data_IF_862027348637
#
_entry.id   IF_862027348637
#
_cell.length_a   1.000
_cell.length_b   1.000
_cell.length_c   1.000
_cell.angle_alpha   90.00
_cell.angle_beta   90.00
_cell.angle_gamma   90.00
#
_symmetry.space_group_name_H-M   'P 1'
#
loop_
_entity.id
_entity.type
_entity.pdbx_description
1 polymer ?
#
# COMPACT_ATOMS: atom_id res chain seq x y z
N UNK A 1 -13.59 -121.44 -42.57
CA UNK A 1 -13.93 -122.15 -43.61
C UNK A 1 -12.84 -123.70 -44.16
N UNK A 2 -13.92 -124.36 -44.48
CA UNK A 2 -13.54 -125.69 -44.63
C UNK A 2 -12.21 -126.66 -44.74
N UNK A 3 -12.46 -127.39 -43.50
CA UNK A 3 -11.80 -129.08 -43.07
C UNK A 3 -11.69 -129.56 -44.68
N UNK A 4 -11.58 -129.82 -45.70
CA UNK A 4 -11.23 -130.61 -46.50
C UNK A 4 -10.81 -132.03 -46.35
N UNK A 5 -11.24 -133.23 -45.70
CA UNK A 5 -11.44 -134.79 -46.11
C UNK A 5 -9.37 -135.60 -46.06
N UNK A 6 -9.53 -136.20 -45.25
CA UNK A 6 -8.99 -138.29 -45.32
C UNK A 6 -9.12 -138.96 -46.99
N UNK A 7 -8.49 -139.33 -47.15
CA UNK A 7 -8.76 -140.89 -47.34
C UNK A 7 -7.40 -141.70 -47.45
N UNK A 8 -6.99 -143.10 -46.51
CA UNK A 8 -5.56 -143.91 -46.55
C UNK A 8 -6.90 -144.92 -46.72
N UNK A 9 -6.67 -146.47 -47.44
CA UNK A 9 -7.13 -147.25 -47.37
C UNK A 9 -6.62 -148.15 -48.54
N UNK A 10 -5.28 -148.87 -47.99
CA UNK A 10 -5.18 -149.68 -48.51
C UNK A 10 -5.90 -151.09 -48.83
N UNK A 11 -6.47 -152.02 -49.14
CA UNK A 11 -6.43 -153.57 -48.78
C UNK A 11 -6.46 -154.49 -50.35
N UNK A 12 -5.59 -155.35 -50.61
CA UNK A 12 -5.78 -156.74 -51.39
C UNK A 12 -6.41 -157.53 -50.24
N UNK A 13 -7.21 -158.05 -50.80
CA UNK A 13 -8.08 -159.64 -49.63
C UNK A 13 -7.17 -160.03 -48.92
N UNK A 14 -7.30 -160.96 -47.38
CA UNK A 14 -7.95 -162.11 -47.30
C UNK A 14 -8.83 -162.09 -46.18
N UNK A 15 -9.54 -162.91 -45.94
CA UNK A 15 -10.33 -163.19 -44.28
C UNK A 15 -9.93 -163.71 -43.30
N UNK A 16 -9.98 -163.31 -42.06
CA UNK A 16 -9.36 -163.99 -40.77
C UNK A 16 -9.62 -163.34 -39.92
N UNK A 17 -10.25 -163.87 -38.82
CA UNK A 17 -11.09 -163.57 -37.42
C UNK A 17 -10.08 -162.60 -36.66
N UNK A 18 -10.88 -161.72 -35.95
CA UNK A 18 -10.38 -160.83 -34.93
C UNK A 18 -10.95 -160.07 -33.75
N UNK A 19 -10.42 -160.07 -32.77
CA UNK A 19 -10.40 -160.62 -31.32
C UNK A 19 -10.69 -158.85 -30.40
N UNK A 20 -11.31 -158.87 -29.01
CA UNK A 20 -12.11 -157.94 -28.65
C UNK A 20 -11.01 -156.56 -27.93
N UNK A 21 -9.65 -156.64 -28.42
CA UNK A 21 -9.16 -155.44 -28.11
C UNK A 21 -9.27 -154.19 -28.58
N UNK A 22 -9.42 -154.12 -29.79
CA UNK A 22 -9.83 -153.13 -30.46
C UNK A 22 -10.81 -152.16 -30.36
N UNK A 23 -12.39 -152.43 -29.58
CA UNK A 23 -13.17 -152.48 -28.75
C UNK A 23 -12.83 -151.24 -27.84
N UNK A 24 -11.70 -151.52 -27.11
CA UNK A 24 -11.21 -150.69 -25.60
C UNK A 24 -11.01 -149.31 -26.09
N UNK A 25 -9.68 -149.81 -27.34
CA UNK A 25 -9.14 -148.54 -28.05
C UNK A 25 -9.77 -147.19 -28.63
N UNK A 26 -10.95 -147.39 -29.29
CA UNK A 26 -11.82 -147.02 -29.54
C UNK A 26 -12.31 -146.09 -28.76
N UNK A 27 -12.70 -146.28 -27.44
CA UNK A 27 -14.16 -146.02 -26.63
C UNK A 27 -12.94 -144.76 -25.61
N UNK A 28 -11.73 -144.47 -25.61
CA UNK A 28 -10.66 -143.93 -24.76
C UNK A 28 -10.26 -142.69 -25.97
N UNK A 29 -10.13 -143.33 -27.22
CA UNK A 29 -10.39 -142.25 -28.51
C UNK A 29 -11.63 -141.33 -28.64
N UNK A 30 -12.71 -141.33 -28.51
CA UNK A 30 -13.20 -140.67 -28.56
C UNK A 30 -14.02 -139.70 -26.97
N UNK A 31 -13.31 -140.35 -25.41
CA UNK A 31 -13.36 -139.40 -24.42
C UNK A 31 -12.52 -138.27 -24.72
N UNK A 32 -11.12 -138.97 -24.79
CA UNK A 32 -9.77 -137.52 -25.62
C UNK A 32 -10.69 -136.45 -26.69
N UNK A 33 -11.51 -136.49 -27.65
CA UNK A 33 -11.81 -135.96 -29.21
C UNK A 33 -12.83 -134.99 -27.81
N UNK A 34 -13.55 -135.13 -26.66
CA UNK A 34 -14.86 -134.17 -26.11
C UNK A 34 -13.74 -133.44 -25.02
N UNK A 35 -13.22 -133.78 -24.33
CA UNK A 35 -11.70 -133.21 -23.87
C UNK A 35 -11.45 -132.01 -24.23
N UNK A 36 -10.60 -132.13 -25.74
CA UNK A 36 -10.30 -131.23 -26.37
C UNK A 36 -10.77 -130.50 -26.75
N UNK A 37 -12.27 -130.69 -27.58
CA UNK A 37 -13.05 -129.51 -27.65
C UNK A 37 -13.94 -128.63 -26.63
N UNK A 38 -14.24 -129.37 -25.37
CA UNK A 38 -14.41 -128.54 -24.06
C UNK A 38 -12.93 -127.39 -23.82
N UNK A 39 -11.43 -128.22 -23.75
CA UNK A 39 -10.54 -127.07 -23.62
C UNK A 39 -9.92 -125.86 -24.39
N UNK A 40 -11.16 -126.13 -26.08
CA UNK A 40 -11.02 -125.45 -27.03
C UNK A 40 -11.76 -124.09 -26.72
N UNK A 41 -13.24 -124.51 -26.26
CA UNK A 41 -13.74 -123.50 -25.67
C UNK A 41 -13.53 -122.83 -24.75
N UNK A 42 -12.80 -123.14 -23.42
CA UNK A 42 -12.22 -122.60 -22.44
C UNK A 42 -11.52 -121.48 -23.08
N UNK A 43 -10.55 -121.64 -23.92
CA UNK A 43 -9.54 -121.18 -24.72
C UNK A 43 -10.16 -119.88 -25.32
N UNK A 44 -10.73 -119.81 -26.20
CA UNK A 44 -12.02 -118.74 -26.96
C UNK A 44 -12.27 -118.34 -26.38
N UNK A 45 -13.29 -118.28 -24.88
CA UNK A 45 -13.66 -117.30 -24.08
C UNK A 45 -12.87 -117.15 -23.27
N UNK A 46 -11.72 -117.60 -22.78
CA UNK A 46 -10.05 -116.47 -22.17
C UNK A 46 -9.57 -115.65 -23.27
N UNK A 47 -9.79 -115.65 -24.41
CA UNK A 47 -8.98 -115.02 -25.57
C UNK A 47 -10.34 -113.42 -26.12
N UNK A 48 -11.67 -113.78 -25.46
CA UNK A 48 -12.60 -112.93 -25.45
C UNK A 48 -12.76 -111.57 -24.53
N UNK A 49 -12.06 -112.55 -23.08
CA UNK A 49 -11.90 -111.64 -21.92
C UNK A 49 -10.87 -111.07 -22.17
N UNK A 50 -10.05 -111.34 -22.33
CA UNK A 50 -8.34 -110.71 -22.89
C UNK A 50 -8.76 -109.37 -23.57
N UNK A 51 -9.63 -109.36 -24.65
CA UNK A 51 -9.64 -108.53 -25.55
C UNK A 51 -10.67 -107.75 -24.91
N UNK A 52 -11.99 -108.10 -24.20
CA UNK A 52 -12.64 -107.13 -23.29
C UNK A 52 -11.74 -106.28 -22.24
N UNK A 53 -10.76 -106.72 -21.74
CA UNK A 53 -9.71 -106.38 -20.45
C UNK A 53 -8.67 -105.29 -21.34
N UNK A 54 -8.76 -105.41 -22.49
CA UNK A 54 -7.55 -104.59 -23.44
C UNK A 54 -8.81 -103.06 -23.77
N UNK A 55 -9.97 -103.39 -24.45
CA UNK A 55 -10.49 -102.11 -24.49
C UNK A 55 -10.97 -101.41 -23.33
N UNK A 56 -11.40 -101.94 -22.00
CA UNK A 56 -11.47 -101.21 -20.47
C UNK A 56 -10.30 -100.60 -20.18
N UNK A 57 -8.82 -101.10 -20.58
CA UNK A 57 -7.75 -100.34 -20.49
C UNK A 57 -7.56 -99.17 -20.92
N UNK A 58 -8.10 -99.49 -22.74
CA UNK A 58 -7.72 -97.73 -23.68
C UNK A 58 -8.92 -97.01 -22.82
N UNK A 59 -10.07 -97.41 -22.71
CA UNK A 59 -11.18 -96.64 -22.08
C UNK A 59 -11.24 -95.51 -20.80
N UNK A 60 -9.94 -96.24 -19.86
CA UNK A 60 -9.54 -95.96 -18.79
C UNK A 60 -8.32 -94.88 -19.13
N UNK A 61 -7.58 -95.08 -20.04
CA UNK A 61 -6.01 -94.15 -20.50
C UNK A 61 -6.99 -93.16 -21.22
N UNK A 62 -7.96 -92.82 -21.86
CA UNK A 62 -8.61 -91.86 -22.38
C UNK A 62 -9.20 -90.86 -21.41
N UNK A 63 -9.93 -91.56 -20.42
CA UNK A 63 -10.36 -90.87 -19.01
C UNK A 63 -8.97 -90.05 -18.42
N UNK A 64 -7.74 -90.64 -17.95
CA UNK A 64 -6.74 -89.80 -17.97
C UNK A 64 -6.57 -89.05 -18.56
N UNK A 65 -6.18 -88.75 -19.44
CA UNK A 65 -6.10 -87.79 -20.70
C UNK A 65 -7.08 -86.29 -20.21
N UNK A 66 -8.14 -86.45 -20.03
CA UNK A 66 -8.98 -85.78 -19.72
C UNK A 66 -8.89 -85.17 -18.25
N UNK A 67 -7.90 -85.72 -17.54
CA UNK A 67 -7.97 -84.98 -16.24
C UNK A 67 -6.68 -84.01 -16.17
N UNK A 68 -5.91 -84.43 -16.94
CA UNK A 68 -4.78 -83.18 -17.58
C UNK A 68 -4.90 -82.19 -17.93
N UNK A 69 -6.00 -82.17 -19.05
CA UNK A 69 -6.59 -80.88 -19.90
C UNK A 69 -7.26 -80.35 -18.67
N UNK A 70 -8.08 -81.22 -17.95
CA UNK A 70 -8.95 -80.26 -16.70
C UNK A 70 -7.43 -79.75 -15.53
N UNK A 71 -6.75 -80.14 -15.26
CA UNK A 71 -5.10 -79.81 -14.78
C UNK A 71 -4.41 -78.67 -15.51
N UNK A 72 -4.19 -78.47 -16.74
CA UNK A 72 -3.80 -77.01 -17.36
C UNK A 72 -4.79 -75.80 -17.31
N UNK A 73 -5.97 -76.39 -17.71
CA UNK A 73 -7.18 -75.10 -17.06
C UNK A 73 -7.17 -74.73 -15.88
N UNK A 74 -6.74 -75.77 -15.09
CA UNK A 74 -7.06 -74.89 -13.85
C UNK A 74 -5.44 -73.92 -13.55
N UNK A 75 -4.52 -74.53 -14.02
CA UNK A 75 -3.39 -74.03 -13.91
C UNK A 75 -3.52 -72.50 -14.73
N UNK A 76 -4.19 -72.23 -15.61
CA UNK A 76 -4.77 -71.12 -16.49
C UNK A 76 -5.33 -70.04 -16.17
N UNK A 77 -6.94 -70.60 -15.22
CA UNK A 77 -7.33 -69.99 -14.28
C UNK A 77 -6.67 -69.25 -12.95
N UNK A 78 -5.61 -70.14 -12.53
CA UNK A 78 -4.85 -69.47 -11.26
C UNK A 78 -4.00 -68.27 -11.74
N UNK A 79 -3.04 -68.63 -12.82
CA UNK A 79 -2.74 -67.46 -13.37
C UNK A 79 -3.63 -66.00 -13.23
N UNK A 80 -5.10 -66.40 -14.38
CA UNK A 80 -5.86 -64.73 -14.11
C UNK A 80 -6.59 -65.20 -13.52
N UNK A 81 -6.78 -65.49 -12.34
CA UNK A 81 -7.31 -65.26 -10.79
C UNK A 81 -5.99 -64.29 -10.34
N UNK A 82 -4.64 -64.79 -10.44
CA UNK A 82 -3.56 -63.70 -10.07
C UNK A 82 -3.36 -62.16 -10.25
N UNK A 83 -3.69 -62.18 -11.97
CA UNK A 83 -3.61 -61.18 -12.67
C UNK A 83 -4.31 -60.33 -12.39
N UNK A 84 -6.02 -60.65 -12.17
CA UNK A 84 -6.72 -59.92 -11.40
C UNK A 84 -7.09 -59.81 -10.13
N UNK A 85 -6.15 -60.27 -9.00
CA UNK A 85 -5.69 -59.65 -7.83
C UNK A 85 -5.01 -58.62 -8.20
N UNK A 86 -4.46 -58.48 -8.29
CA UNK A 86 -3.32 -57.18 -9.10
C UNK A 86 -4.20 -55.98 -9.45
N UNK A 87 -5.07 -56.65 -10.62
CA UNK A 87 -5.86 -54.97 -10.67
C UNK A 87 -6.96 -54.90 -9.85
N UNK A 88 -7.58 -55.55 -9.13
CA UNK A 88 -7.95 -54.98 -7.80
C UNK A 88 -7.48 -54.65 -6.96
N UNK A 89 -6.10 -54.71 -6.75
CA UNK A 89 -5.08 -54.08 -5.68
C UNK A 89 -4.84 -52.32 -6.30
N UNK A 90 -4.73 -52.26 -7.44
CA UNK A 90 -4.52 -51.30 -8.21
C UNK A 90 -5.80 -49.99 -7.68
N UNK A 91 -7.08 -50.68 -7.44
CA UNK A 91 -8.27 -50.06 -7.36
C UNK A 91 -8.22 -49.49 -5.85
N UNK A 92 -7.99 -50.11 -5.10
CA UNK A 92 -7.54 -49.66 -3.97
C UNK A 92 -6.62 -48.79 -3.18
N UNK A 93 -5.60 -48.62 -4.46
CA UNK A 93 -4.83 -47.20 -4.59
C UNK A 93 -5.06 -46.28 -5.24
N UNK A 94 -5.82 -46.46 -6.35
CA UNK A 94 -7.12 -45.43 -6.96
C UNK A 94 -8.04 -44.72 -6.02
N UNK A 95 -8.98 -45.12 -4.98
CA UNK A 95 -9.45 -45.16 -4.46
C UNK A 95 -8.72 -44.19 -3.42
N UNK A 96 -7.25 -44.58 -2.89
CA UNK A 96 -6.71 -43.69 -2.00
C UNK A 96 -6.43 -42.15 -2.89
N UNK A 97 -5.74 -42.18 -3.68
CA UNK A 97 -5.87 -41.13 -4.51
C UNK A 97 -6.93 -40.25 -5.28
N UNK A 98 -7.90 -40.96 -5.51
CA UNK A 98 -9.34 -39.94 -5.25
C UNK A 98 -9.52 -39.02 -4.04
N UNK A 99 -9.90 -40.14 -2.70
CA UNK A 99 -9.87 -39.70 -1.18
C UNK A 99 -8.87 -38.23 -1.56
N UNK A 100 -7.74 -38.24 -1.96
CA UNK A 100 -6.64 -37.33 -1.16
C UNK A 100 -6.72 -36.41 -1.90
N UNK A 101 -7.41 -36.47 -3.86
CA UNK A 101 -7.59 -35.35 -4.81
C UNK A 101 -9.05 -34.38 -3.69
N UNK A 102 -9.93 -35.43 -3.46
CA UNK A 102 -11.27 -34.76 -2.76
C UNK A 102 -11.55 -33.92 -1.78
N UNK A 103 -10.20 -34.29 -0.60
CA UNK A 103 -9.71 -33.34 0.53
C UNK A 103 -9.13 -31.97 -0.10
N UNK A 104 -7.82 -32.30 -1.45
CA UNK A 104 -7.38 -30.69 -1.52
C UNK A 104 -8.22 -30.47 -2.65
N UNK A 105 -9.45 -30.62 -3.53
CA UNK A 105 -10.41 -29.87 -3.93
C UNK A 105 -11.30 -29.06 -3.02
N UNK A 106 -11.70 -29.88 -1.68
CA UNK A 106 -12.35 -29.36 -0.65
C UNK A 106 -11.56 -27.93 -0.08
N UNK A 107 -10.29 -27.99 0.19
CA UNK A 107 -9.85 -27.39 0.47
C UNK A 107 -9.37 -25.71 -0.36
N UNK A 108 -9.09 -26.31 -1.84
CA UNK A 108 -9.10 -25.10 -2.73
C UNK A 108 -10.57 -24.45 -2.71
N UNK A 109 -11.52 -24.77 -2.60
CA UNK A 109 -13.20 -24.31 -2.41
C UNK A 109 -13.28 -23.34 -1.08
N UNK A 110 -12.88 -23.72 0.05
CA UNK A 110 -12.52 -22.90 0.81
C UNK A 110 -11.59 -21.59 0.73
N UNK A 111 -10.48 -21.85 0.46
CA UNK A 111 -9.34 -20.73 0.46
C UNK A 111 -10.27 -19.58 -0.77
N UNK A 112 -11.07 -20.25 -1.78
CA UNK A 112 -11.35 -19.37 -2.51
C UNK A 112 -12.76 -18.34 -2.00
N UNK A 113 -13.53 -19.00 -1.60
CA UNK A 113 -14.28 -18.22 -0.92
C UNK A 113 -13.91 -17.40 0.01
N UNK A 114 -12.97 -17.71 1.14
CA UNK A 114 -12.49 -16.73 1.75
C UNK A 114 -11.43 -15.57 0.97
N UNK A 115 -10.62 -15.52 0.01
CA UNK A 115 -10.29 -14.68 -0.70
C UNK A 115 -11.33 -13.95 -1.89
N UNK A 116 -12.68 -14.11 -1.90
CA UNK A 116 -13.74 -13.86 -2.44
C UNK A 116 -13.84 -12.54 -1.40
N UNK A 117 -14.11 -12.42 0.11
CA UNK A 117 -14.09 -12.11 1.09
C UNK A 117 -13.22 -11.34 1.02
N UNK A 118 -12.46 -11.20 1.03
CA UNK A 118 -10.79 -10.64 1.49
C UNK A 118 -10.89 -9.51 0.36
N UNK A 119 -11.30 -9.91 -1.33
CA UNK A 119 -11.50 -9.05 -2.28
C UNK A 119 -12.62 -8.28 -2.17
N UNK A 120 -13.99 -8.43 -1.38
CA UNK A 120 -15.24 -7.55 -1.29
C UNK A 120 -14.62 -6.25 -0.19
N UNK A 121 -13.78 -6.89 0.86
CA UNK A 121 -13.62 -5.84 1.89
C UNK A 121 -12.73 -4.88 1.16
N UNK A 122 -11.66 -5.43 0.64
CA UNK A 122 -10.34 -4.47 -0.67
C UNK A 122 -11.54 -3.90 -1.28
N UNK A 123 -12.19 -4.38 -2.11
CA UNK A 123 -13.53 -3.20 -3.24
C UNK A 123 -13.89 -2.11 -2.27
N UNK A 124 -14.23 -1.99 -0.82
CA UNK A 124 -15.21 -1.02 -0.03
C UNK A 124 -13.83 0.06 0.59
N UNK A 125 -13.20 -0.78 1.16
CA UNK A 125 -11.63 0.33 1.23
C UNK A 125 -11.15 1.37 0.37
N UNK A 126 -11.11 0.75 -1.00
CA UNK A 126 -10.64 1.11 -2.53
C UNK A 126 -11.95 2.46 -2.37
N UNK A 127 -13.24 1.73 -2.40
CA UNK A 127 -14.11 3.04 -2.41
C UNK A 127 -14.32 4.41 -2.03
N UNK A 128 -13.45 3.98 -0.19
CA UNK A 128 -13.58 4.84 0.91
C UNK A 128 -12.37 6.05 0.61
N UNK A 129 -10.93 5.15 0.43
CA UNK A 129 -9.94 5.82 -0.06
C UNK A 129 -10.38 6.91 -1.06
N UNK A 130 -10.94 6.54 -2.65
CA UNK A 130 -11.64 7.15 -3.50
C UNK A 130 -12.17 8.40 -3.18
N UNK A 131 -13.35 8.05 -2.16
CA UNK A 131 -14.54 9.02 -1.90
C UNK A 131 -13.47 10.44 -1.22
N UNK A 132 -12.64 9.88 0.15
CA UNK A 132 -11.62 10.84 0.78
C UNK A 132 -10.27 11.86 -0.21
N UNK A 133 -10.06 10.67 -0.93
CA UNK A 133 -9.37 11.72 -2.25
C UNK A 133 -9.82 12.75 -2.90
N UNK A 134 -10.99 12.70 -3.35
CA UNK A 134 -11.77 14.10 -3.50
C UNK A 134 -12.14 14.75 -2.49
N UNK A 135 -12.67 14.24 -1.48
CA UNK A 135 -12.75 15.50 -0.76
C UNK A 135 -11.57 16.20 -0.45
N UNK A 136 -10.24 15.47 -0.37
CA UNK A 136 -8.80 16.13 -0.21
C UNK A 136 -8.45 17.29 -1.33
N UNK A 137 -9.30 16.68 -2.57
CA UNK A 137 -9.01 17.39 -4.17
C UNK A 137 -9.59 18.65 -3.72
N UNK A 138 -11.08 18.82 -3.49
CA UNK A 138 -11.93 19.67 -3.57
C UNK A 138 -11.53 20.62 -2.23
N UNK A 139 -10.97 20.42 -1.41
CA UNK A 139 -10.16 21.38 -0.42
C UNK A 139 -8.75 22.10 -0.50
N UNK A 140 -8.34 21.18 -1.21
CA UNK A 140 -6.59 21.95 -2.20
C UNK A 140 -7.44 23.03 -3.14
N UNK A 141 -8.01 22.85 -3.95
CA UNK A 141 -8.50 24.01 -4.69
C UNK A 141 -8.99 24.97 -4.10
N UNK A 142 -9.74 24.66 -3.44
CA UNK A 142 -10.39 25.93 -2.33
C UNK A 142 -9.22 26.69 -1.75
N UNK A 143 -8.06 25.97 -0.63
CA UNK A 143 -7.05 26.96 -0.22
C UNK A 143 -6.05 27.16 -1.50
N UNK A 144 -6.07 26.97 -2.53
CA UNK A 144 -5.50 27.74 -3.59
C UNK A 144 -6.01 28.85 -4.02
N UNK A 145 -7.32 28.88 -4.15
CA UNK A 145 -8.15 30.30 -4.14
C UNK A 145 -8.15 31.04 -3.22
N UNK A 146 -8.47 30.48 -2.30
CA UNK A 146 -7.97 31.41 -0.63
C UNK A 146 -6.52 32.29 -0.84
N UNK A 147 -5.43 30.98 -1.28
CA UNK A 147 -4.09 31.63 -1.51
C UNK A 147 -3.90 32.79 -2.25
N UNK A 148 -4.79 32.63 -3.69
CA UNK A 148 -4.97 33.33 -4.66
C UNK A 148 -5.06 35.16 -4.36
N UNK A 149 -6.52 34.94 -3.59
CA UNK A 149 -7.15 36.20 -2.49
C UNK A 149 -6.01 37.18 -1.72
N UNK A 150 -5.03 36.03 -1.06
CA UNK A 150 -4.42 36.68 0.31
C UNK A 150 -2.93 37.37 -0.57
N UNK A 151 -2.67 36.69 -1.48
CA UNK A 151 -1.77 37.19 -2.63
C UNK A 151 -1.92 38.26 -3.16
N UNK A 152 -2.92 38.41 -3.88
CA UNK A 152 -3.04 40.01 -4.15
C UNK A 152 -3.50 41.17 -2.88
N UNK A 153 -4.27 40.55 -2.05
CA UNK A 153 -4.41 41.62 -0.97
C UNK A 153 -3.19 42.27 -0.54
N UNK A 154 -1.96 41.14 -0.21
CA UNK A 154 -0.65 41.57 0.08
C UNK A 154 0.29 42.60 -0.88
N UNK A 155 0.04 42.22 -2.40
CA UNK A 155 0.55 43.13 -3.23
C UNK A 155 0.11 45.10 -3.03
N UNK A 156 -1.27 45.08 -3.14
CA UNK A 156 -1.62 45.85 -3.08
C UNK A 156 -1.21 46.78 -1.61
N UNK A 157 -1.21 46.48 -0.55
CA UNK A 157 -0.62 46.33 0.61
C UNK A 157 0.52 46.70 0.43
N UNK A 158 1.27 46.45 0.01
CA UNK A 158 2.62 46.64 -0.50
C UNK A 158 2.95 47.47 -1.15
N UNK A 159 2.12 48.39 -1.76
CA UNK A 159 2.18 49.31 -3.29
C UNK A 159 1.72 50.65 -2.35
N UNK A 160 0.55 50.23 -1.04
CA UNK A 160 0.15 51.40 0.07
C UNK A 160 1.37 51.79 1.17
N UNK A 161 2.33 50.80 1.38
CA UNK A 161 3.03 51.07 2.24
C UNK A 161 4.24 51.81 1.18
N UNK A 162 4.66 51.57 0.56
CA UNK A 162 5.70 52.62 -0.45
C UNK A 162 5.21 53.77 -1.03
N UNK A 163 3.88 53.84 -1.21
CA UNK A 163 3.15 55.28 -1.63
C UNK A 163 3.38 56.05 0.29
N UNK A 164 2.77 55.67 1.17
CA UNK A 164 2.77 56.51 2.20
C UNK A 164 4.45 56.64 2.98
N UNK A 165 5.66 55.81 2.49
CA UNK A 165 6.78 55.44 2.58
C UNK A 165 7.20 57.11 2.03
N UNK A 166 7.21 57.17 1.00
CA UNK A 166 7.68 58.67 -0.17
C UNK A 166 6.91 59.65 0.08
N UNK A 167 5.85 59.57 0.85
CA UNK A 167 5.19 60.73 1.43
C UNK A 167 5.77 61.37 2.78
N UNK A 168 6.18 60.26 3.61
CA UNK A 168 6.74 60.23 4.78
C UNK A 168 8.08 60.96 4.69
N UNK A 169 9.13 60.60 3.76
CA UNK A 169 10.25 60.62 3.02
C UNK A 169 10.18 62.24 3.31
N UNK A 170 9.48 62.39 2.30
CA UNK A 170 9.03 63.94 1.58
C UNK A 170 9.20 64.94 2.65
N UNK A 171 8.16 64.46 3.68
CA UNK A 171 7.99 65.27 4.72
C UNK A 171 8.66 65.65 5.69
N UNK A 172 9.21 64.46 5.82
CA UNK A 172 10.62 64.46 7.19
C UNK A 172 11.65 65.70 5.94
N UNK A 173 12.36 65.30 4.52
CA UNK A 173 12.99 66.54 3.65
C UNK A 173 12.82 67.72 3.93
N UNK A 174 11.33 68.09 3.99
CA UNK A 174 10.85 69.35 3.94
C UNK A 174 10.64 70.25 5.19
N UNK A 175 10.42 69.33 6.31
CA UNK A 175 11.03 69.31 7.77
C UNK A 175 12.35 70.08 7.97
N UNK A 176 13.41 69.29 7.56
CA UNK A 176 15.05 69.49 8.36
C UNK A 176 15.32 70.56 6.73
N UNK A 177 14.54 71.09 5.76
CA UNK A 177 15.17 72.37 5.42
C UNK A 177 14.52 73.07 6.23
N UNK A 178 13.14 73.22 6.60
CA UNK A 178 12.42 74.40 7.30
C UNK A 178 13.63 74.83 8.35
N UNK A 179 14.33 73.38 9.36
CA UNK A 179 14.87 73.86 10.57
C UNK A 179 16.12 74.04 10.29
N UNK A 180 16.77 74.08 9.39
CA UNK A 180 18.12 74.33 8.86
C UNK A 180 17.54 75.94 8.73
N UNK A 181 16.86 76.35 7.62
CA UNK A 181 16.67 77.83 7.56
C UNK A 181 16.38 78.28 8.38
N UNK A 182 15.54 77.53 9.62
CA UNK A 182 15.51 78.41 11.00
C UNK A 182 16.78 78.49 11.83
N UNK A 183 17.63 77.73 11.94
CA UNK A 183 19.13 77.68 12.40
C UNK A 183 19.64 78.59 11.92
N UNK A 184 19.94 78.83 10.45
CA UNK A 184 20.86 79.53 9.24
C UNK A 184 20.38 80.88 9.54
N UNK A 185 19.11 81.63 9.63
CA UNK A 185 18.90 83.07 9.33
C UNK A 185 18.08 83.55 10.63
N UNK A 186 17.90 82.63 11.83
CA UNK A 186 17.27 83.08 13.01
C UNK A 186 18.31 83.92 13.71
N UNK A 187 17.76 84.66 14.26
CA UNK A 187 18.55 85.49 14.96
C UNK A 187 17.90 85.76 16.36
N UNK A 188 18.76 85.72 17.47
CA UNK A 188 18.68 86.15 18.78
C UNK A 188 19.58 86.93 19.70
N UNK A 189 19.04 87.39 20.53
CA UNK A 189 19.74 88.66 21.57
C UNK A 189 18.83 88.54 23.16
N UNK A 190 19.83 89.87 23.54
CA UNK A 190 19.21 90.11 25.18
C UNK A 190 19.22 91.69 24.93
N UNK A 191 18.23 92.17 25.52
CA UNK A 191 18.14 93.92 26.01
C UNK A 191 18.09 93.72 27.77
N UNK A 192 18.47 94.62 28.39
CA UNK A 192 18.01 94.76 29.84
C UNK A 192 18.77 96.15 30.17
N UNK A 193 18.10 96.45 31.31
CA UNK A 193 19.65 97.75 32.02
C UNK A 193 19.14 97.40 33.57
N UNK A 194 20.06 96.99 34.50
CA UNK A 194 20.18 96.43 35.59
C UNK A 194 21.49 97.69 36.36
N UNK A 195 20.86 98.79 36.91
CA UNK A 195 22.06 99.53 37.65
C UNK A 195 21.82 99.99 39.26
N UNK A 196 22.31 100.16 40.09
CA UNK A 196 22.41 101.21 41.12
C UNK A 196 22.87 102.68 40.99
N UNK A 197 22.24 103.46 42.13
CA UNK A 197 20.84 103.54 42.98
C UNK A 197 19.60 103.67 41.97
N UNK A 198 19.62 103.35 41.03
CA UNK A 198 18.17 103.03 40.28
C UNK A 198 18.09 103.74 38.68
N UNK A 199 17.66 102.24 37.64
CA UNK A 199 17.77 102.65 36.23
C UNK A 199 16.29 103.13 36.18
N UNK A 200 16.62 104.42 35.30
CA UNK A 200 15.56 105.06 34.75
C UNK A 200 14.37 103.97 33.80
N UNK A 201 13.82 103.98 34.36
CA UNK A 201 12.34 103.23 33.31
C UNK A 201 11.18 104.05 32.58
N UNK A 202 10.94 103.83 31.31
CA UNK A 202 11.50 102.77 30.38
C UNK A 202 12.60 102.77 29.88
N UNK A 203 12.86 101.56 29.85
CA UNK A 203 14.10 101.24 29.06
C UNK A 203 13.75 100.56 27.55
N UNK A 204 14.29 101.04 26.58
CA UNK A 204 13.73 101.05 25.42
C UNK A 204 15.46 100.39 24.26
N UNK A 205 15.12 99.68 23.70
CA UNK A 205 16.46 99.38 22.52
C UNK A 205 15.72 98.79 21.26
N UNK A 206 16.06 99.94 20.23
CA UNK A 206 16.08 99.42 18.11
C UNK A 206 17.25 98.31 18.30
N UNK A 207 16.28 97.08 18.10
CA UNK A 207 17.38 95.99 17.66
C UNK A 207 17.10 95.95 15.89
N UNK A 208 18.42 96.13 15.35
CA UNK A 208 18.45 96.01 14.22
C UNK A 208 18.71 94.33 13.62
N UNK A 209 18.11 93.83 12.89
CA UNK A 209 18.39 92.68 12.02
C UNK A 209 19.33 92.54 11.52
N UNK A 210 20.58 92.10 11.23
CA UNK A 210 21.31 92.00 10.24
C UNK A 210 22.39 90.55 10.51
N UNK A 211 22.15 90.06 8.69
CA UNK A 211 21.46 91.00 7.83
C UNK A 211 19.83 91.29 7.87
N UNK A 212 18.88 92.27 7.22
CA UNK A 212 17.65 92.39 7.36
C UNK A 212 17.26 90.49 7.07
N UNK A 213 15.71 90.93 7.55
CA UNK A 213 15.02 89.58 6.86
C UNK A 213 14.37 89.62 5.67
N UNK A 214 14.07 88.95 4.72
CA UNK A 214 13.66 89.41 3.32
C UNK A 214 12.21 89.91 3.45
N UNK A 215 11.58 89.09 4.65
CA UNK A 215 10.65 89.47 5.24
C UNK A 215 9.85 90.12 6.55
N UNK A 216 9.18 90.50 7.31
CA UNK A 216 8.80 90.84 8.71
C UNK A 216 8.60 89.25 9.37
N UNK A 217 9.66 88.90 10.14
CA UNK A 217 9.82 87.94 11.14
C UNK A 217 8.96 87.41 12.18
N UNK A 218 8.53 86.23 12.34
CA UNK A 218 8.04 85.76 13.89
C UNK A 218 8.73 86.05 14.94
N UNK A 219 8.50 87.08 15.53
CA UNK A 219 9.62 87.19 17.28
C UNK A 219 8.68 86.55 18.21
N UNK A 220 9.73 85.73 19.28
CA UNK A 220 9.12 85.62 20.66
C UNK A 220 10.07 86.29 21.40
N UNK A 221 9.69 86.06 22.67
CA UNK A 221 10.90 87.10 23.86
C UNK A 221 10.12 86.81 25.60
N UNK A 222 11.09 86.63 26.01
CA UNK A 222 10.91 86.34 27.80
C UNK A 222 11.75 86.67 28.53
N UNK A 223 11.54 86.97 29.76
CA UNK A 223 12.33 88.01 30.52
C UNK A 223 13.07 86.83 31.64
N UNK A 224 14.13 87.17 31.62
CA UNK A 224 15.44 86.51 31.95
C UNK A 224 16.11 87.08 33.77
N UNK A 225 15.61 88.41 33.82
CA UNK A 225 16.19 88.63 34.95
C UNK A 225 15.00 89.75 35.53
N UNK A 226 15.09 89.60 36.81
CA UNK A 226 14.24 90.90 37.51
C UNK A 226 14.39 91.00 38.77
N UNK A 227 14.62 92.55 38.75
CA UNK A 227 15.56 92.64 40.58
C UNK A 227 14.34 94.12 40.63
N UNK A 228 13.28 93.91 42.02
CA UNK A 228 12.50 94.74 42.36
C UNK A 228 12.86 95.18 43.42
N UNK A 229 12.51 96.23 43.95
CA UNK A 229 12.42 96.38 45.44
C UNK A 229 11.55 95.96 46.31
N UNK A 230 11.75 95.28 47.66
CA UNK A 230 11.16 94.13 48.37
C UNK A 230 9.73 95.03 48.66
N UNK A 231 9.57 96.56 49.07
CA UNK A 231 8.38 97.19 49.74
C UNK A 231 7.64 97.74 48.66
N UNK A 232 7.63 97.02 47.10
CA UNK A 232 6.69 97.67 46.03
C UNK A 232 6.25 96.08 45.37
N UNK A 233 5.15 96.27 44.81
CA UNK A 233 4.28 95.09 44.47
C UNK A 233 5.53 95.12 42.77
N UNK A 234 6.02 93.61 42.45
CA UNK A 234 6.33 93.82 41.08
C UNK A 234 5.66 93.98 40.31
N UNK A 235 5.80 94.76 39.23
CA UNK A 235 4.73 94.80 38.13
C UNK A 235 6.02 95.62 36.74
N UNK A 236 5.93 94.58 35.78
CA UNK A 236 7.27 94.92 34.66
C UNK A 236 5.71 94.77 33.44
N UNK A 237 5.95 95.08 32.56
CA UNK A 237 5.25 95.58 30.99
C UNK A 237 6.58 95.27 30.41
N UNK A 238 6.91 94.38 29.16
CA UNK A 238 7.35 94.29 28.41
C UNK A 238 6.58 93.87 26.72
N UNK A 239 7.16 95.15 25.94
CA UNK A 239 6.00 94.83 24.51
C UNK A 239 6.97 95.22 23.54
N UNK A 240 7.14 95.02 22.05
CA UNK A 240 7.67 95.00 21.14
C UNK A 240 6.67 96.34 20.30
N UNK A 241 7.33 96.87 19.74
CA UNK A 241 6.68 98.40 18.79
C UNK A 241 7.60 97.72 17.35
N UNK A 242 6.45 98.14 16.44
CA UNK A 242 7.29 98.56 14.92
C UNK A 242 8.34 97.22 14.70
N UNK A 243 7.81 95.90 15.04
CA UNK A 243 8.34 94.76 14.27
C UNK A 243 8.00 94.79 12.77
N UNK A 244 9.22 94.96 12.32
CA UNK A 244 9.68 94.96 10.22
C UNK A 244 10.57 93.83 10.03
N UNK A 245 10.72 93.52 8.87
CA UNK A 245 11.96 92.94 8.44
C UNK A 245 13.84 93.88 8.82
N UNK A 246 13.68 94.99 9.28
CA UNK A 246 14.82 95.90 9.29
C UNK A 246 15.30 95.31 10.86
N UNK A 247 13.91 95.27 12.25
CA UNK A 247 14.06 95.21 13.12
C UNK A 247 12.93 95.88 13.57
N UNK A 248 12.89 95.85 15.17
CA UNK A 248 12.17 96.34 16.10
C UNK A 248 12.35 97.19 17.37
N UNK A 249 11.70 98.11 17.93
CA UNK A 249 11.67 98.67 19.19
C UNK A 249 11.34 97.77 20.73
N UNK A 250 12.02 97.33 21.26
CA UNK A 250 11.89 96.34 22.21
C UNK A 250 11.71 97.17 23.68
N UNK A 251 10.65 97.75 24.44
CA UNK A 251 10.55 98.23 25.31
C UNK A 251 10.48 97.60 26.66
N UNK A 252 10.99 97.63 27.67
CA UNK A 252 11.38 97.14 28.92
C UNK A 252 10.50 98.26 30.14
N UNK A 253 8.92 98.42 30.81
CA UNK A 253 8.95 99.21 31.72
C UNK A 253 8.14 99.15 32.97
N UNK A 254 7.87 99.44 33.92
CA UNK A 254 6.98 99.49 35.34
C UNK A 254 5.50 100.03 34.95
N UNK A 255 5.02 99.97 35.85
CA UNK A 255 3.87 101.04 36.01
C UNK A 255 3.57 100.88 37.50
N UNK A 256 2.44 102.17 37.82
CA UNK A 256 2.02 102.23 39.45
C UNK A 256 3.36 102.19 40.05
N UNK A 257 3.58 102.04 41.76
CA UNK A 257 4.14 102.37 42.68
C UNK A 257 5.78 101.51 42.67
N UNK A 258 5.78 100.68 41.18
CA UNK A 258 6.74 99.72 41.31
C UNK A 258 8.47 100.70 40.89
N UNK A 259 9.23 100.23 42.11
CA UNK A 259 10.57 100.17 42.00
C UNK A 259 11.79 99.15 41.49
N UNK A 260 12.00 99.49 40.55
CA UNK A 260 12.96 98.70 39.63
C UNK A 260 14.29 98.62 39.20
N UNK A 261 15.48 97.59 39.99
CA UNK A 261 17.13 97.76 39.42
C UNK A 261 17.37 97.24 38.25
N UNK A 262 16.77 96.28 37.62
CA UNK A 262 16.51 95.78 36.12
C UNK A 262 15.88 94.57 36.13
N UNK A 263 16.12 94.52 34.69
CA UNK A 263 14.97 93.58 34.26
C UNK A 263 16.15 93.64 32.96
N UNK A 264 15.90 91.95 32.62
CA UNK A 264 16.60 91.43 31.04
C UNK A 264 15.73 90.57 30.44
N UNK A 265 14.97 90.97 29.07
CA UNK A 265 14.60 90.64 27.92
C UNK A 265 15.50 89.50 27.06
N UNK A 266 15.14 88.09 26.97
CA UNK A 266 15.92 87.45 25.81
C UNK A 266 14.47 87.19 24.45
N UNK A 267 15.07 87.70 23.07
CA UNK A 267 14.22 87.54 21.93
C UNK A 267 14.97 86.65 21.37
N UNK A 268 14.19 86.35 20.45
CA UNK A 268 14.95 85.16 18.99
C UNK A 268 13.50 85.52 17.82
N UNK A 269 13.91 85.97 16.72
CA UNK A 269 13.56 86.18 15.65
C UNK A 269 13.53 84.84 14.49
N UNK A 270 12.48 84.33 13.73
CA UNK A 270 12.83 83.58 12.75
C UNK A 270 12.45 83.84 10.86
N UNK A 271 12.63 83.69 10.03
CA UNK A 271 11.64 83.72 9.23
C UNK A 271 10.55 83.69 9.10
N UNK A 272 9.49 84.05 8.59
CA UNK A 272 8.10 83.36 8.19
C UNK A 272 7.84 82.55 7.75
N UNK A 273 8.37 81.63 6.90
CA UNK A 273 8.61 80.94 5.72
C UNK A 273 8.77 79.18 6.68
N UNK A 274 8.79 79.68 8.23
CA UNK A 274 9.03 78.29 8.32
C UNK A 274 7.34 77.76 9.57
N UNK A 275 6.93 78.64 9.65
CA UNK A 275 5.67 78.57 10.22
C UNK A 275 3.98 77.83 9.02
#
# INVERSE_FOLDING_TARGET
MTVTNLKRSSDSETKGQNSPITWFILQQVNALGERLEKLRDKAEKSKENNQALQKDVEDLKKKQGGSEYAAESLTEMRKDIKQLRKKVNGIDELKKQIKKLVTQSETQGTNTAANQNNIKHIRTEVNQVKSKTKAIQSTGNNNKGKISRLRSKLTGLEQSVKARQKIVDGKITSFQRQVNTAMDKGQSGTFGAHAYPQVKFPASRDIKFNPQFDATPSLVYGLYLYDTWKDTNPRLSTYIRGLTRNGFNLVITTFSNTVMWGAHISWMACPKTIL
#
